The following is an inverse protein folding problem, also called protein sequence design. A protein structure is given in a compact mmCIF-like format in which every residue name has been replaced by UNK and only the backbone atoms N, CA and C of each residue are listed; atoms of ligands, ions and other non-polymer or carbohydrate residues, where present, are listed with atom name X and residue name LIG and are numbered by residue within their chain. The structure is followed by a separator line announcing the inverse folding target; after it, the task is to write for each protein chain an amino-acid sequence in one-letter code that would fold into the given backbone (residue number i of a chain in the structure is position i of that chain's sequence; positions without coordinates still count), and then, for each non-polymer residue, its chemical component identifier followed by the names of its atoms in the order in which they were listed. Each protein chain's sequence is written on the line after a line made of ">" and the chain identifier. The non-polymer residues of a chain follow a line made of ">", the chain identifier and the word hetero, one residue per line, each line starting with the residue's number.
data_IF_566522074662
#
_entry.id   IF_566522074662
#
_cell.length_a   1.000
_cell.length_b   1.000
_cell.length_c   1.000
_cell.angle_alpha   90.00
_cell.angle_beta   90.00
_cell.angle_gamma   90.00
#
_symmetry.space_group_name_H-M   'P 1'
#
loop_
_entity.id
_entity.type
_entity.pdbx_description
1 polymer ?
#
# COMPACT_ATOMS: atom_id res chain seq x y z
N UNK A 1 53.29 7.71 -32.27
CA UNK A 1 51.77 8.50 -32.56
C UNK A 1 51.64 9.90 -31.46
N UNK A 2 51.29 10.76 -31.85
CA UNK A 2 50.85 11.56 -31.31
C UNK A 2 49.32 11.86 -30.85
N UNK A 3 49.12 11.67 -29.06
CA UNK A 3 47.60 11.23 -28.71
C UNK A 3 47.22 12.81 -28.67
N UNK A 4 45.97 12.92 -29.45
CA UNK A 4 45.33 13.54 -29.85
C UNK A 4 43.79 13.49 -29.30
N UNK A 5 43.64 14.78 -27.96
CA UNK A 5 42.65 14.48 -27.47
C UNK A 5 41.24 14.93 -28.49
N UNK A 6 40.48 14.45 -28.23
CA UNK A 6 39.03 15.07 -28.97
C UNK A 6 38.16 15.74 -28.02
N UNK A 7 38.47 17.11 -28.19
CA UNK A 7 37.45 17.94 -27.77
C UNK A 7 35.73 18.16 -27.27
N UNK A 8 35.09 16.79 -28.19
CA UNK A 8 33.89 16.57 -28.23
C UNK A 8 33.46 16.00 -27.43
N UNK A 9 34.31 14.94 -27.38
CA UNK A 9 33.71 13.05 -26.70
C UNK A 9 34.87 12.98 -25.23
N UNK A 10 35.87 13.96 -24.94
CA UNK A 10 36.73 13.92 -24.05
C UNK A 10 37.91 12.71 -24.40
N UNK A 11 37.69 12.02 -25.03
CA UNK A 11 38.65 10.81 -25.24
C UNK A 11 39.83 11.11 -25.84
N UNK A 12 41.14 10.13 -25.57
CA UNK A 12 41.86 10.33 -25.91
C UNK A 12 42.71 9.08 -27.30
N UNK A 13 42.00 9.66 -28.12
CA UNK A 13 42.73 8.60 -29.37
C UNK A 13 42.38 9.00 -31.09
N UNK A 14 41.50 9.78 -31.15
CA UNK A 14 40.61 9.71 -32.36
C UNK A 14 40.93 11.80 -32.57
N UNK A 15 40.51 12.26 -34.08
CA UNK A 15 40.75 13.43 -34.50
C UNK A 15 39.25 13.97 -34.01
N UNK A 16 38.85 15.12 -33.66
CA UNK A 16 37.41 15.89 -33.60
C UNK A 16 36.39 15.40 -34.94
N UNK A 17 37.15 14.72 -36.32
CA UNK A 17 36.23 14.34 -37.85
C UNK A 17 35.67 13.29 -37.33
N UNK A 18 36.39 12.33 -36.25
CA UNK A 18 36.84 10.51 -36.40
C UNK A 18 35.40 10.62 -35.15
N UNK A 19 34.85 11.59 -34.37
CA UNK A 19 34.21 11.66 -33.13
C UNK A 19 33.10 11.00 -33.70
N UNK A 20 32.48 9.98 -33.40
CA UNK A 20 31.43 9.07 -33.43
C UNK A 20 30.20 10.53 -32.63
N UNK A 21 29.20 11.18 -33.66
CA UNK A 21 28.37 11.96 -32.84
C UNK A 21 27.62 11.37 -31.47
N UNK A 22 28.13 11.89 -30.40
CA UNK A 22 27.24 11.10 -29.26
C UNK A 22 25.43 12.05 -28.93
N UNK A 23 24.57 10.72 -29.60
CA UNK A 23 22.90 10.83 -29.50
C UNK A 23 22.88 12.05 -28.51
N UNK A 24 22.87 13.67 -28.67
CA UNK A 24 22.10 14.81 -28.34
C UNK A 24 20.81 14.32 -27.75
N UNK A 25 20.54 13.54 -26.50
CA UNK A 25 18.64 13.56 -26.58
C UNK A 25 18.02 14.90 -26.64
N UNK A 26 17.15 14.56 -27.13
CA UNK A 26 16.38 16.03 -27.98
C UNK A 26 15.09 16.31 -26.56
N UNK A 27 14.53 17.20 -26.54
CA UNK A 27 13.29 17.54 -26.19
C UNK A 27 11.99 16.66 -25.90
N UNK A 28 11.49 16.19 -27.14
CA UNK A 28 11.09 14.68 -26.84
C UNK A 28 11.31 13.70 -26.43
N UNK A 29 12.51 13.50 -26.46
CA UNK A 29 13.00 12.25 -24.95
C UNK A 29 12.50 12.58 -23.60
N UNK A 30 13.22 13.72 -23.29
CA UNK A 30 12.73 14.29 -21.77
C UNK A 30 11.45 14.51 -21.70
N UNK A 31 10.92 14.88 -22.31
CA UNK A 31 8.83 14.94 -22.05
C UNK A 31 8.54 13.69 -22.21
N UNK A 32 9.10 12.34 -23.13
CA UNK A 32 8.40 11.31 -22.69
C UNK A 32 9.20 10.31 -21.19
N UNK A 33 10.48 10.57 -21.16
CA UNK A 33 10.79 10.04 -20.08
C UNK A 33 9.90 10.67 -18.95
N UNK A 34 9.99 12.13 -18.43
CA UNK A 34 8.82 13.13 -17.53
C UNK A 34 7.47 11.81 -17.77
N UNK A 35 6.48 12.08 -18.46
CA UNK A 35 5.65 11.33 -18.52
C UNK A 35 5.07 10.05 -17.63
N UNK A 36 6.81 9.11 -18.09
CA UNK A 36 6.40 7.99 -18.23
C UNK A 36 6.87 8.05 -16.06
N UNK A 37 7.61 8.67 -15.55
CA UNK A 37 8.24 8.70 -14.23
C UNK A 37 6.58 9.48 -13.65
N UNK A 38 6.04 10.14 -14.18
CA UNK A 38 4.75 10.69 -13.82
C UNK A 38 3.32 9.28 -13.43
N UNK A 39 3.69 8.52 -14.57
CA UNK A 39 2.78 7.54 -14.05
C UNK A 39 2.84 6.34 -13.38
N UNK A 40 4.03 6.23 -12.90
CA UNK A 40 5.08 5.16 -12.32
C UNK A 40 4.24 5.68 -10.86
N UNK A 41 4.61 7.03 -10.59
CA UNK A 41 4.19 7.51 -8.89
C UNK A 41 2.68 7.69 -8.49
N UNK A 42 1.65 7.70 -9.71
CA UNK A 42 0.59 7.61 -9.89
C UNK A 42 0.18 6.44 -9.47
N UNK A 43 0.83 5.29 -10.03
CA UNK A 43 0.80 3.43 -10.20
C UNK A 43 0.78 3.58 -8.40
N UNK A 44 2.23 3.98 -7.96
CA UNK A 44 1.99 3.92 -7.02
C UNK A 44 1.21 4.50 -5.47
N UNK A 45 0.86 5.47 -5.97
CA UNK A 45 -0.29 6.27 -4.75
C UNK A 45 -1.48 5.07 -4.91
N UNK A 46 -1.42 5.05 -5.92
CA UNK A 46 -3.12 3.60 -6.17
C UNK A 46 -2.76 2.61 -5.30
N UNK A 47 -1.32 1.79 -5.32
CA UNK A 47 -1.51 0.58 -4.78
C UNK A 47 -1.42 1.01 -3.40
N UNK A 48 -0.85 1.97 -3.02
CA UNK A 48 -0.38 2.30 -1.59
C UNK A 48 -2.30 2.34 -1.02
N UNK A 49 -3.00 3.50 -1.55
CA UNK A 49 -4.50 3.13 -1.25
C UNK A 49 -5.17 1.94 -1.37
N UNK A 50 -5.16 1.18 -2.46
CA UNK A 50 -5.89 -0.33 -2.47
C UNK A 50 -5.10 -0.50 -1.15
N UNK A 51 -4.34 -0.91 -0.45
CA UNK A 51 -3.19 -1.48 0.64
C UNK A 51 -3.74 -0.81 1.89
N UNK A 52 -3.96 0.82 1.72
CA UNK A 52 -4.52 1.09 2.95
C UNK A 52 -6.45 0.66 3.13
N UNK A 53 -6.97 0.33 2.28
CA UNK A 53 -8.23 -0.19 1.94
C UNK A 53 -8.02 -1.34 2.39
N UNK A 54 -7.44 -2.58 2.26
CA UNK A 54 -7.19 -4.05 2.42
C UNK A 54 -7.26 -3.72 4.01
N UNK A 55 -5.91 -2.92 4.32
CA UNK A 55 -5.51 -2.91 5.76
C UNK A 55 -7.12 -2.76 6.68
N UNK A 56 -8.14 -1.70 6.45
CA UNK A 56 -9.04 -0.90 6.94
C UNK A 56 -9.76 -2.13 6.88
N UNK A 57 -10.44 -2.78 6.10
CA UNK A 57 -11.28 -3.67 6.00
C UNK A 57 -10.68 -5.32 6.89
N UNK A 58 -9.66 -4.78 6.79
CA UNK A 58 -9.18 -6.46 8.02
C UNK A 58 -9.34 -6.46 9.48
N UNK A 59 -9.60 -4.78 9.83
CA UNK A 59 -9.48 -4.36 11.05
C UNK A 59 -11.05 -4.24 11.25
N UNK A 60 -11.79 -3.77 10.47
CA UNK A 60 -13.69 -3.95 10.69
C UNK A 60 -13.70 -5.77 11.33
N UNK A 61 -13.28 -6.27 10.36
CA UNK A 61 -13.97 -7.66 10.50
C UNK A 61 -13.56 -8.25 11.65
N UNK A 62 -12.19 -7.64 12.29
CA UNK A 62 -12.17 -8.06 13.82
C UNK A 62 -12.72 -7.63 14.53
N UNK A 63 -13.24 -6.54 14.79
CA UNK A 63 -14.28 -5.13 15.42
C UNK A 63 -15.54 -5.68 15.57
N UNK A 64 -16.06 -6.56 14.54
CA UNK A 64 -17.39 -7.52 14.08
C UNK A 64 -17.50 -8.90 14.96
N UNK A 65 -16.37 -9.29 14.15
CA UNK A 65 -15.93 -10.28 15.29
C UNK A 65 -16.30 -10.24 16.85
N UNK A 66 -15.58 -9.42 17.58
CA UNK A 66 -15.75 -9.24 19.17
C UNK A 66 -17.02 -8.39 19.37
N UNK A 67 -17.47 -8.08 18.91
CA UNK A 67 -18.61 -7.73 19.31
C UNK A 67 -20.32 -8.86 19.05
N UNK A 68 -19.64 -9.78 18.06
CA UNK A 68 -20.73 -11.11 18.04
C UNK A 68 -20.40 -11.69 19.31
N UNK A 69 -19.31 -11.82 19.53
CA UNK A 69 -18.89 -12.79 20.88
C UNK A 69 -19.29 -11.86 22.18
N UNK A 70 -19.07 -10.49 22.12
CA UNK A 70 -19.49 -9.86 23.54
C UNK A 70 -21.40 -9.89 23.30
N UNK A 71 -21.98 -10.11 22.09
CA UNK A 71 -23.26 -9.71 22.48
C UNK A 71 -24.13 -11.26 22.95
N UNK A 72 -23.26 -12.46 22.24
CA UNK A 72 -23.35 -14.00 22.66
C UNK A 72 -23.28 -14.07 24.27
N UNK A 73 -22.23 -13.73 24.76
CA UNK A 73 -21.84 -13.32 26.47
C UNK A 73 -22.65 -12.93 27.11
N UNK A 74 -23.06 -11.67 26.17
CA UNK A 74 -24.76 -11.03 27.52
C UNK A 74 -25.79 -11.49 27.19
N UNK A 75 -26.16 -12.31 26.60
CA UNK A 75 -27.33 -13.08 25.86
C UNK A 75 -27.68 -14.08 26.60
N UNK A 76 -26.41 -15.02 27.20
CA UNK A 76 -26.20 -15.70 28.09
C UNK A 76 -26.42 -15.68 29.24
N UNK A 77 -25.57 -14.59 29.71
CA UNK A 77 -26.11 -13.76 31.33
C UNK A 77 -27.37 -13.66 31.38
N UNK A 78 -28.09 -13.13 30.55
CA UNK A 78 -29.82 -12.45 30.48
C UNK A 78 -30.57 -14.06 30.65
N UNK A 79 -29.85 -14.86 29.99
CA UNK A 79 -30.53 -16.89 30.23
C UNK A 79 -30.72 -16.88 31.57
N UNK A 80 -28.97 -17.00 31.80
CA UNK A 80 -28.68 -17.19 32.80
C UNK A 80 -29.51 -16.88 34.23
N UNK A 81 -29.44 -15.62 34.56
CA UNK A 81 -30.37 -14.35 35.14
C UNK A 81 -31.89 -15.02 35.16
N UNK A 82 -32.33 -15.27 33.71
CA UNK A 82 -34.09 -15.79 34.16
C UNK A 82 -33.83 -17.50 34.94
N UNK A 83 -33.36 -18.26 34.51
CA UNK A 83 -33.57 -19.21 34.87
C UNK A 83 -32.72 -19.32 36.72
N UNK A 84 -32.08 -18.37 37.01
CA UNK A 84 -31.87 -18.61 38.22
C UNK A 84 -32.52 -17.71 39.20
N UNK A 85 -33.69 -17.27 38.29
CA UNK A 85 -34.77 -15.87 39.25
C UNK A 85 -36.41 -17.22 39.43
N UNK A 86 -36.40 -17.93 38.54
CA UNK A 86 -37.22 -18.74 38.52
C UNK A 86 -36.90 -20.07 39.64
N UNK A 87 -35.93 -20.46 40.09
CA UNK A 87 -35.25 -21.28 41.44
C UNK A 87 -35.79 -20.85 42.74
N UNK A 88 -36.30 -19.45 43.00
CA UNK A 88 -36.75 -19.34 44.30
C UNK A 88 -37.71 -19.33 45.12
N UNK A 89 -38.86 -19.25 44.43
CA UNK A 89 -40.58 -19.72 45.01
C UNK A 89 -41.26 -20.66 45.04
N UNK A 90 -40.87 -21.51 45.98
CA UNK A 90 -41.12 -22.75 45.75
C UNK A 90 -41.08 -23.54 47.30
N UNK A 91 -41.42 -22.42 48.48
CA UNK A 91 -41.62 -23.06 49.88
C UNK A 91 -42.26 -21.85 50.76
N UNK A 92 -43.03 -21.48 50.74
CA UNK A 92 -43.76 -21.09 51.46
C UNK A 92 -45.79 -21.65 51.74
N UNK A 93 -46.08 -22.55 52.62
CA UNK A 93 -47.24 -22.79 52.26
C UNK A 93 -47.14 -23.30 53.64
N UNK A 94 -48.05 -22.81 54.88
CA UNK A 94 -48.40 -23.25 56.33
C UNK A 94 -50.20 -23.37 55.97
#
# INVERSE_FOLDING_TARGET
>A
MTKVKCYNCKKEEHFVKDCKKVEVKDYEYYKTKMLLAKKDKDEQVLLAEDQAWMKSSSDSDQEINANMVFMAQIEKVLSDSETSSSSADDKISE
#
